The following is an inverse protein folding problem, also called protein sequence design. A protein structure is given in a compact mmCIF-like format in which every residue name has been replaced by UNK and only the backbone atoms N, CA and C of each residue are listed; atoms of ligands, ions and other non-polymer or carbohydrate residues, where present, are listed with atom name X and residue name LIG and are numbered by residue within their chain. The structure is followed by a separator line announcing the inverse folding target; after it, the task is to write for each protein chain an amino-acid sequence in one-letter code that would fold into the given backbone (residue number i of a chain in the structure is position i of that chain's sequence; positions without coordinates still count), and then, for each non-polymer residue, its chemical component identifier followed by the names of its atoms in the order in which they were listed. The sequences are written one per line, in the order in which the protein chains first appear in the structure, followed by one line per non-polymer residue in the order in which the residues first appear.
data_IF_947799887248
#
_entry.id   IF_947799887248
#
_cell.length_a   1.000
_cell.length_b   1.000
_cell.length_c   1.000
_cell.angle_alpha   90.00
_cell.angle_beta   90.00
_cell.angle_gamma   90.00
#
_symmetry.space_group_name_H-M   'P 1'
#
loop_
_entity.id
_entity.type
_entity.pdbx_description
1 polymer ?
#
# COMPACT_ATOMS: atom_id res chain seq x y z
N UNK A 1 -6.53 1.47 2.08
CA UNK A 1 -5.61 2.40 1.39
C UNK A 1 -4.97 1.41 -0.32
N UNK A 2 -3.94 0.96 0.27
CA UNK A 2 -3.51 0.42 -1.09
C UNK A 2 -4.24 -0.64 -2.14
N UNK A 3 -4.84 -1.26 -1.10
CA UNK A 3 -5.74 -2.50 -1.95
C UNK A 3 -7.37 -2.14 -2.60
N UNK A 4 -7.51 -0.96 -1.96
CA UNK A 4 -8.55 -0.06 -2.61
C UNK A 4 -8.32 0.36 -3.70
N UNK A 5 -6.82 1.32 -3.61
CA UNK A 5 -6.72 1.96 -5.19
C UNK A 5 -6.05 1.19 -6.25
N UNK A 6 -6.05 -0.30 -5.57
CA UNK A 6 -5.81 -1.30 -7.05
C UNK A 6 -6.75 -1.80 -7.02
N UNK A 7 -7.92 -2.21 -6.84
CA UNK A 7 -9.62 -2.48 -6.96
C UNK A 7 -10.17 -1.18 -7.62
N UNK A 8 -10.00 0.08 -7.08
CA UNK A 8 -10.54 0.58 -7.96
C UNK A 8 -9.46 1.08 -9.45
N UNK A 9 -8.38 0.94 -9.42
CA UNK A 9 -7.36 1.37 -10.34
C UNK A 9 -7.80 0.14 -11.38
N UNK A 10 -7.48 -1.35 -11.05
CA UNK A 10 -8.63 -2.26 -12.17
C UNK A 10 -10.23 -2.49 -12.68
N UNK A 11 -10.98 -2.07 -11.52
CA UNK A 11 -12.41 -2.04 -11.99
C UNK A 11 -12.93 -1.33 -12.19
N UNK A 12 -12.90 0.27 -11.66
CA UNK A 12 -13.37 1.60 -11.94
C UNK A 12 -14.62 1.46 -11.42
N UNK A 13 -14.60 0.67 -9.91
CA UNK A 13 -15.90 0.73 -9.94
C UNK A 13 -15.92 0.60 -8.09
N UNK A 14 -16.65 1.55 -7.66
CA UNK A 14 -15.97 1.55 -5.74
C UNK A 14 -17.13 0.76 -5.22
N UNK A 15 -17.57 -0.57 -5.47
CA UNK A 15 -18.35 -1.14 -4.82
C UNK A 15 -17.64 -2.21 -4.06
N UNK A 16 -16.35 -2.43 -4.38
CA UNK A 16 -15.25 -3.15 -3.61
C UNK A 16 -14.12 -2.44 -2.93
N UNK A 17 -14.64 -0.84 -2.76
CA UNK A 17 -13.55 -0.33 -1.90
C UNK A 17 -14.01 -0.21 -0.25
N UNK A 18 -13.12 -0.22 0.50
CA UNK A 18 -13.53 -0.66 1.58
C UNK A 18 -13.79 1.03 2.33
N UNK A 19 -12.80 2.05 2.21
CA UNK A 19 -12.42 2.79 2.66
C UNK A 19 -13.85 4.33 1.87
N UNK A 20 -14.82 3.97 2.36
CA UNK A 20 -15.77 4.48 1.16
C UNK A 20 -15.94 5.93 1.79
N UNK A 21 -15.30 6.45 2.65
CA UNK A 21 -15.41 7.63 3.22
C UNK A 21 -14.21 8.37 2.52
N UNK A 22 -13.48 7.66 2.01
CA UNK A 22 -12.33 8.13 1.32
C UNK A 22 -11.83 7.81 -0.76
N UNK A 23 -13.23 7.69 -0.93
CA UNK A 23 -13.44 7.42 -2.00
C UNK A 23 -12.71 8.37 -3.21
N UNK A 24 -12.76 9.49 -2.99
CA UNK A 24 -12.07 10.77 -4.19
C UNK A 24 -10.54 10.69 -4.02
N UNK A 25 -9.60 10.52 -2.33
CA UNK A 25 -8.48 10.58 -2.38
C UNK A 25 -7.93 9.54 -2.96
N UNK A 26 -8.97 7.80 -3.09
CA UNK A 26 -8.61 6.66 -3.53
C UNK A 26 -8.19 7.02 -4.85
N UNK A 27 -9.04 7.64 -5.82
CA UNK A 27 -9.58 7.89 -7.10
C UNK A 27 -8.22 9.08 -7.46
N UNK A 28 -7.71 9.87 -6.74
CA UNK A 28 -6.59 10.45 -7.31
C UNK A 28 -5.65 9.51 -7.15
N UNK A 29 -5.40 8.88 -6.17
CA UNK A 29 -4.17 8.08 -5.68
C UNK A 29 -4.20 7.09 -7.22
N UNK A 30 -5.23 6.37 -7.38
CA UNK A 30 -5.51 5.82 -8.43
C UNK A 30 -4.79 5.89 -10.14
N UNK A 31 -5.33 7.22 -9.94
CA UNK A 31 -4.48 8.13 -11.43
C UNK A 31 -3.05 8.26 -10.82
N UNK A 32 -2.98 8.91 -9.97
CA UNK A 32 -1.47 9.06 -9.90
C UNK A 32 -0.02 7.84 -10.03
N UNK A 33 -0.39 6.90 -8.95
CA UNK A 33 0.41 5.98 -8.94
C UNK A 33 0.36 5.08 -9.44
N UNK A 34 1.37 4.42 -10.82
CA UNK A 34 1.62 3.25 -11.65
C UNK A 34 1.56 2.16 -10.75
N UNK A 35 1.02 0.96 -11.27
CA UNK A 35 0.96 -0.24 -10.83
C UNK A 35 2.05 -0.95 -10.12
N UNK A 36 3.40 -0.61 -11.14
CA UNK A 36 4.69 -0.89 -10.68
C UNK A 36 5.41 -0.71 -9.27
N UNK A 37 4.73 1.17 -9.25
CA UNK A 37 5.11 1.20 -7.74
C UNK A 37 3.84 0.80 -6.44
N UNK A 38 2.68 0.54 -7.08
CA UNK A 38 1.71 -0.04 -5.99
C UNK A 38 2.89 -1.40 -5.77
N UNK A 39 2.91 -2.33 -6.51
CA UNK A 39 3.59 -3.68 -6.21
C UNK A 39 4.42 -3.44 -5.62
N UNK A 40 5.53 -2.69 -5.65
CA UNK A 40 6.97 -2.69 -4.69
C UNK A 40 6.45 -2.13 -3.32
N UNK A 41 5.60 -1.40 -3.08
CA UNK A 41 4.90 -1.05 -1.74
C UNK A 41 4.28 -2.00 -0.85
N UNK A 42 3.46 -2.67 -1.89
CA UNK A 42 3.21 -4.08 -1.40
C UNK A 42 4.58 -5.25 -0.64
N UNK A 43 5.26 -5.37 -1.69
CA UNK A 43 6.68 -6.25 -1.28
C UNK A 43 6.85 -5.73 -0.26
N UNK A 44 7.02 -4.33 -0.25
CA UNK A 44 7.86 -3.47 1.11
C UNK A 44 7.20 -3.86 2.39
N UNK A 45 5.71 -3.91 2.28
CA UNK A 45 5.01 -4.51 3.30
C UNK A 45 4.95 -6.19 3.72
N UNK A 46 4.76 -6.60 2.79
CA UNK A 46 5.19 -8.04 3.46
C UNK A 46 6.91 -8.55 3.82
N UNK A 47 7.78 -7.90 2.74
CA UNK A 47 8.64 -7.97 3.75
C UNK A 47 8.71 -7.23 5.70
N UNK A 48 8.28 -6.25 5.94
CA UNK A 48 7.98 -6.09 7.23
C UNK A 48 7.16 -7.06 7.99
N UNK A 49 6.50 -7.66 7.12
CA UNK A 49 5.28 -8.63 8.01
C UNK A 49 5.86 -10.18 8.11
N UNK A 50 7.01 -10.35 7.28
CA UNK A 50 7.55 -11.12 7.70
C UNK A 50 8.76 -11.04 9.14
N UNK A 51 9.81 -9.71 8.71
CA UNK A 51 10.41 -9.14 9.95
C UNK A 51 9.36 -9.31 11.66
N UNK A 52 8.15 -8.85 11.50
CA UNK A 52 7.44 -8.74 12.60
C UNK A 52 7.24 -10.34 13.28
N UNK A 53 6.56 -11.10 12.51
CA UNK A 53 6.60 -12.55 12.41
C UNK A 53 7.94 -13.21 13.08
N UNK A 54 9.04 -12.78 12.76
CA UNK A 54 10.62 -13.36 13.55
C UNK A 54 10.87 -12.65 14.43
N UNK A 55 9.87 -12.25 15.57
CA UNK A 55 10.09 -11.52 16.46
C UNK A 55 11.04 -10.03 16.84
N UNK A 56 11.17 -9.39 15.32
CA UNK A 56 11.97 -8.06 15.32
C UNK A 56 12.20 -7.14 16.03
N UNK A 57 12.52 -5.84 16.01
CA UNK A 57 11.96 -4.70 16.81
C UNK A 57 11.00 -3.87 15.82
N UNK A 58 10.29 -3.44 16.57
CA UNK A 58 8.93 -2.98 16.29
C UNK A 58 9.39 -1.59 15.30
N UNK A 59 10.25 -0.84 16.00
CA UNK A 59 10.49 -0.01 15.62
C UNK A 59 11.59 0.34 14.33
N UNK A 60 12.30 -0.58 14.21
CA UNK A 60 13.35 -0.43 13.38
C UNK A 60 12.53 -0.99 12.17
N UNK A 61 11.68 -2.43 12.11
CA UNK A 61 11.04 -2.87 11.23
C UNK A 61 10.15 -1.74 10.69
N UNK A 62 9.22 -0.78 11.16
CA UNK A 62 8.66 0.48 10.87
C UNK A 62 9.73 1.35 9.76
N UNK A 63 11.10 1.59 10.56
CA UNK A 63 11.69 2.57 10.19
C UNK A 63 12.23 1.65 8.75
N UNK A 64 13.01 1.01 8.55
CA UNK A 64 12.99 -0.12 7.29
C UNK A 64 12.08 -0.01 6.12
N UNK A 65 10.97 -0.11 6.66
CA UNK A 65 9.64 0.19 5.37
C UNK A 65 9.59 1.21 5.08
N UNK A 66 9.91 2.32 5.65
CA UNK A 66 9.19 3.41 5.48
C UNK A 66 10.32 4.24 4.54
N UNK A 67 11.62 3.94 4.73
CA UNK A 67 12.68 3.78 3.78
C UNK A 67 12.59 3.45 2.43
N UNK A 68 12.12 2.10 2.95
CA UNK A 68 11.49 0.82 1.53
C UNK A 68 10.49 1.67 0.46
N UNK A 69 9.51 2.87 0.92
CA UNK A 69 8.67 3.24 0.13
C UNK A 69 8.98 4.49 -0.56
N UNK A 70 10.22 5.31 0.38
CA UNK A 70 10.60 6.34 -0.08
C UNK A 70 11.94 6.32 -1.24
N UNK A 71 12.11 5.04 -1.42
CA UNK A 71 12.71 4.82 -2.63
C UNK A 71 11.87 4.45 -4.15
N UNK A 72 10.84 4.50 -3.99
CA UNK A 72 9.82 3.44 -4.81
C UNK A 72 9.65 4.38 -5.86
#
# INVERSE_FOLDING_TARGET
FIRDIIIYKEVSNINGVINGDKIENIKELAIEMSYKKLNKIIDKIGEAREAFLSNSNFSLTIRVMLIGFMEV
#
